data_IF_140178765956
#
_entry.id   IF_140178765956
#
_cell.length_a   1.000
_cell.length_b   1.000
_cell.length_c   1.000
_cell.angle_alpha   90.00
_cell.angle_beta   90.00
_cell.angle_gamma   90.00
#
_symmetry.space_group_name_H-M   'P 1'
#
loop_
_entity.id
_entity.type
_entity.pdbx_description
1 polymer ?
#
# COMPACT_ATOMS: atom_id res chain seq x y z
N UNK A 1 2.50 2.00 11.13
CA UNK A 1 1.54 1.30 9.96
C UNK A 1 1.21 -0.12 10.30
N UNK A 2 0.42 -0.43 10.57
CA UNK A 2 -0.07 -2.45 10.59
C UNK A 2 -0.37 -2.13 8.36
N UNK A 3 0.62 -3.04 7.83
CA UNK A 3 0.00 -3.01 6.46
C UNK A 3 -1.57 -3.95 6.86
N UNK A 4 -2.76 -3.54 5.92
CA UNK A 4 -3.65 -3.85 5.86
C UNK A 4 -3.60 -5.62 5.47
N UNK A 5 -4.52 -6.17 5.89
CA UNK A 5 -4.42 -7.74 5.45
C UNK A 5 -4.74 -7.97 4.37
N UNK A 6 -5.37 -8.82 3.90
CA UNK A 6 -6.34 -9.22 2.46
C UNK A 6 -7.45 -9.15 3.26
N UNK A 7 -7.97 -9.84 4.47
CA UNK A 7 -9.32 -10.18 5.42
C UNK A 7 -9.58 -8.70 5.41
N UNK A 8 -8.96 -7.76 6.09
CA UNK A 8 -9.99 -6.36 6.29
C UNK A 8 -9.56 -5.65 4.94
N UNK A 9 -9.28 -5.72 3.87
CA UNK A 9 -9.13 -5.46 2.67
C UNK A 9 -10.72 -5.52 2.23
N UNK A 10 -11.01 -7.03 1.89
CA UNK A 10 -12.31 -7.46 1.71
C UNK A 10 -13.50 -7.00 2.93
N UNK A 11 -12.91 -7.02 4.20
CA UNK A 11 -13.93 -6.30 5.11
C UNK A 11 -14.41 -4.28 4.21
N UNK A 12 -13.62 -4.14 4.42
CA UNK A 12 -13.75 -2.67 3.51
C UNK A 12 -14.28 -2.39 2.40
N UNK A 13 -14.03 -3.06 1.06
CA UNK A 13 -14.39 -3.18 -0.23
C UNK A 13 -16.10 -4.09 -0.08
N UNK A 14 -16.10 -5.01 0.70
CA UNK A 14 -17.64 -5.38 0.56
C UNK A 14 -18.61 -4.21 1.71
N UNK A 15 -17.88 -3.53 3.02
CA UNK A 15 -18.61 -2.53 3.02
C UNK A 15 -19.11 -1.51 2.16
N UNK A 16 -17.59 -0.85 1.81
CA UNK A 16 -17.97 0.69 0.69
C UNK A 16 -19.14 -0.03 -0.66
N UNK A 17 -19.26 -1.32 -0.80
CA UNK A 17 -20.52 -1.83 -1.73
C UNK A 17 -21.57 -1.88 -0.59
N UNK A 18 -22.08 -1.72 0.64
CA UNK A 18 -22.66 -1.69 1.33
C UNK A 18 -23.40 -3.21 1.70
N UNK A 19 -22.55 -4.16 1.53
CA UNK A 19 -22.76 -5.36 1.85
C UNK A 19 -22.85 -5.72 2.82
N UNK A 20 -23.82 -7.13 3.51
CA UNK A 20 -23.60 -7.71 4.78
C UNK A 20 -22.44 -9.07 4.15
N UNK A 21 -22.39 -9.59 5.19
CA UNK A 21 -20.95 -11.07 5.09
C UNK A 21 -22.19 -11.99 4.79
N UNK A 22 -23.31 -12.31 4.66
CA UNK A 22 -24.14 -13.19 4.04
C UNK A 22 -24.70 -12.72 2.42
N UNK A 23 -25.00 -11.65 2.30
CA UNK A 23 -24.74 -10.87 1.01
C UNK A 23 -23.35 -11.22 -0.20
N UNK A 24 -22.35 -10.93 0.62
CA UNK A 24 -21.31 -11.19 -0.09
C UNK A 24 -21.08 -13.12 -0.22
N UNK A 25 -21.26 -14.03 0.51
CA UNK A 25 -21.16 -15.39 0.60
C UNK A 25 -22.11 -15.59 -0.15
N UNK A 26 -23.40 -15.32 -0.63
CA UNK A 26 -24.51 -16.09 -1.20
C UNK A 26 -23.57 -15.52 -3.13
N UNK A 27 -23.43 -13.77 -3.45
CA UNK A 27 -22.66 -13.83 -4.95
C UNK A 27 -21.56 -14.44 -5.15
N UNK A 28 -20.76 -15.31 -3.68
CA UNK A 28 -19.06 -16.13 -3.93
C UNK A 28 -19.71 -17.31 -4.15
N UNK A 29 -21.17 -18.08 -4.14
CA UNK A 29 -21.46 -19.16 -3.76
C UNK A 29 -20.47 -19.78 -2.58
N UNK A 30 -19.90 -19.49 -1.82
CA UNK A 30 -19.31 -19.61 -0.20
C UNK A 30 -20.29 -19.84 0.69
N UNK A 31 -19.99 -20.70 2.07
CA UNK A 31 -20.54 -19.97 3.25
C UNK A 31 -20.32 -18.83 3.84
N UNK A 32 -21.44 -18.07 4.78
CA UNK A 32 -20.69 -17.05 5.85
C UNK A 32 -19.69 -16.94 6.60
N UNK A 33 -19.81 -18.22 6.94
CA UNK A 33 -18.77 -18.59 7.92
C UNK A 33 -17.34 -18.58 7.34
N UNK A 34 -17.31 -18.56 6.32
CA UNK A 34 -15.72 -18.79 5.29
C UNK A 34 -15.61 -16.87 4.93
N UNK A 35 -16.28 -16.32 4.68
CA UNK A 35 -16.20 -14.85 4.63
C UNK A 35 -15.98 -14.44 5.89
N UNK A 36 -16.10 -14.99 6.95
CA UNK A 36 -16.25 -14.01 8.59
C UNK A 36 -14.73 -14.78 8.78
N UNK A 37 -13.89 -15.94 8.32
CA UNK A 37 -13.14 -16.34 8.86
C UNK A 37 -12.05 -15.76 8.23
N UNK A 38 -12.07 -15.35 6.42
CA UNK A 38 -11.43 -14.64 5.42
C UNK A 38 -11.13 -13.36 5.83
N UNK A 39 -12.37 -12.32 6.57
CA UNK A 39 -12.22 -11.62 6.97
C UNK A 39 -11.64 -10.78 8.36
N UNK A 40 -11.31 -12.17 9.29
CA UNK A 40 -10.23 -12.43 10.35
C UNK A 40 -9.56 -12.93 10.58
N UNK A 41 -9.08 -12.77 9.10
CA UNK A 41 -7.61 -13.96 8.81
C UNK A 41 -7.38 -15.03 9.29
N UNK A 42 -8.17 -15.86 9.84
CA UNK A 42 -8.24 -16.98 9.88
C UNK A 42 -7.94 -18.47 8.86
N UNK A 43 -8.46 -17.99 8.18
CA UNK A 43 -8.14 -18.47 6.66
C UNK A 43 -8.24 -18.01 5.29
N UNK A 44 -7.66 -18.34 4.41
CA UNK A 44 -7.60 -17.34 3.01
C UNK A 44 -8.42 -18.07 2.17
N UNK A 45 -8.68 -16.90 1.18
CA UNK A 45 -10.06 -17.44 0.20
C UNK A 45 -9.01 -17.94 -0.65
N UNK A 46 -9.84 -18.91 -1.64
CA UNK A 46 -8.45 -19.53 -3.01
C UNK A 46 -9.33 -18.61 -4.12
N UNK A 47 -8.18 -18.92 -5.16
CA UNK A 47 -7.57 -17.94 -6.38
C UNK A 47 -8.93 -18.17 -6.59
N UNK A 48 -9.74 -18.57 -6.92
CA UNK A 48 -11.39 -18.41 -7.68
C UNK A 48 -12.09 -17.55 -6.96
N UNK A 49 -12.53 -17.35 -5.30
CA UNK A 49 -12.49 -16.81 -4.83
C UNK A 49 -12.40 -15.12 -5.02
N UNK A 50 -10.77 -15.28 -5.02
CA UNK A 50 -10.53 -14.02 -5.20
C UNK A 50 -10.55 -13.48 -6.16
N UNK A 51 -10.73 -14.33 -7.89
CA UNK A 51 -11.11 -13.46 -9.01
C UNK A 51 -12.30 -12.92 -9.34
N UNK A 52 -13.38 -13.54 -8.46
CA UNK A 52 -14.80 -13.53 -8.44
C UNK A 52 -15.03 -12.02 -7.60
N UNK A 53 -14.25 -11.95 -6.70
CA UNK A 53 -14.35 -10.41 -5.51
C UNK A 53 -13.62 -9.95 -6.76
N UNK A 54 -12.88 -9.89 -7.33
CA UNK A 54 -12.17 -8.77 -8.32
C UNK A 54 -12.81 -8.39 -9.08
N UNK A 55 -13.97 -9.07 -9.72
CA UNK A 55 -14.95 -8.37 -10.83
C UNK A 55 -16.25 -7.78 -10.35
N UNK A 56 -16.63 -8.56 -8.65
CA UNK A 56 -17.61 -8.47 -8.19
C UNK A 56 -17.17 -6.78 -7.68
N UNK A 57 -15.90 -6.30 -6.93
CA UNK A 57 -15.64 -4.99 -6.14
C UNK A 57 -15.22 -4.13 -6.96
N UNK A 58 -15.11 -4.66 -8.47
CA UNK A 58 -14.00 -3.78 -9.66
C UNK A 58 -12.85 -3.47 -9.32
N UNK A 59 -11.79 -3.85 -8.83
CA UNK A 59 -10.60 -4.19 -8.12
C UNK A 59 -9.59 -4.96 -8.45
N UNK A 60 -8.21 -4.96 -9.25
CA UNK A 60 -7.53 -5.94 -9.73
C UNK A 60 -7.25 -6.52 -8.16
N UNK A 61 -6.88 -7.84 -8.79
CA UNK A 61 -6.06 -9.05 -7.60
C UNK A 61 -5.31 -8.66 -7.21
N UNK A 62 -4.32 -7.54 -7.55
CA UNK A 62 -2.89 -7.16 -6.96
C UNK A 62 -3.40 -6.33 -5.91
N UNK A 63 -4.62 -5.68 -5.87
CA UNK A 63 -5.17 -4.14 -4.74
C UNK A 63 -5.74 -5.41 -3.83
N UNK A 64 -6.40 -6.24 -4.32
CA UNK A 64 -7.42 -7.05 -3.16
C UNK A 64 -5.66 -8.07 -2.19
N UNK A 65 -4.68 -8.32 -3.23
CA UNK A 65 -4.12 -9.38 -1.96
C UNK A 65 -3.13 -7.97 -1.74
N UNK A 66 -2.25 -7.69 -1.96
CA UNK A 66 -1.73 -6.46 -1.53
C UNK A 66 -1.49 -5.34 -1.13
N UNK A 67 -2.57 -4.35 -1.27
CA UNK A 67 -2.87 -3.69 -1.09
C UNK A 67 -2.43 -2.18 -2.16
N UNK A 68 -2.94 -0.89 -2.51
CA UNK A 68 -2.70 -0.36 -3.12
C UNK A 68 -0.93 0.13 -2.66
N UNK A 69 -0.31 -0.20 -3.48
CA UNK A 69 1.05 0.09 -3.23
C UNK A 69 1.54 1.55 -3.63
N UNK A 70 1.74 2.92 -3.04
CA UNK A 70 1.91 3.90 -3.75
C UNK A 70 3.13 3.62 -4.59
N UNK A 71 2.69 3.66 -5.86
CA UNK A 71 3.69 3.65 -7.02
C UNK A 71 3.99 5.25 -6.76
N UNK A 72 5.43 5.51 -7.13
CA UNK A 72 5.74 7.09 -6.79
C UNK A 72 6.81 6.63 -8.32
N UNK A 73 7.21 7.53 -8.66
CA UNK A 73 8.23 7.86 -10.01
C UNK A 73 9.59 7.63 -9.15
N UNK A 74 10.17 6.83 -9.46
CA UNK A 74 11.92 6.46 -8.79
C UNK A 74 12.64 8.22 -8.88
N UNK A 75 12.65 8.66 -10.59
CA UNK A 75 13.56 9.77 -10.93
C UNK A 75 12.76 10.94 -10.30
N UNK A 76 11.81 10.84 -9.66
CA UNK A 76 10.79 12.09 -9.16
C UNK A 76 11.32 12.19 -7.41
N UNK A 77 11.17 10.83 -6.95
CA UNK A 77 12.14 10.68 -5.58
C UNK A 77 13.51 10.67 -5.33
N UNK A 78 13.92 10.09 -6.24
CA UNK A 78 15.49 10.91 -6.14
C UNK A 78 15.35 12.03 -6.42
N UNK A 79 15.33 12.93 -7.50
CA UNK A 79 15.52 14.51 -7.41
C UNK A 79 14.84 14.86 -6.41
N UNK A 80 13.79 14.71 -5.63
CA UNK A 80 13.31 14.84 -4.24
C UNK A 80 14.09 14.75 -3.14
N UNK A 81 14.80 13.72 -3.04
CA UNK A 81 15.96 13.12 -2.03
C UNK A 81 17.27 14.05 -2.19
N UNK A 82 17.22 14.15 -3.32
CA UNK A 82 18.86 15.32 -3.64
C UNK A 82 18.75 16.45 -3.29
N UNK A 83 17.74 17.43 -3.92
CA UNK A 83 17.71 18.65 -4.12
C UNK A 83 16.62 19.20 -2.52
N UNK A 84 15.89 18.23 -2.26
CA UNK A 84 14.90 18.78 -1.09
C UNK A 84 14.93 17.79 0.44
N UNK A 85 16.04 17.12 0.42
CA UNK A 85 16.46 16.05 0.97
C UNK A 85 15.87 16.53 2.64
N UNK A 86 16.84 17.40 3.08
CA UNK A 86 17.14 17.90 4.01
C UNK A 86 15.51 18.47 5.15
N UNK A 87 14.56 18.82 4.01
CA UNK A 87 13.29 18.96 4.15
C UNK A 87 12.51 17.85 4.39
N UNK A 88 12.93 16.61 4.20
CA UNK A 88 12.23 15.60 3.51
C UNK A 88 11.21 15.52 2.48
N UNK A 89 11.18 16.46 1.77
CA UNK A 89 9.79 16.02 0.34
C UNK A 89 9.75 14.92 -0.03
N UNK A 90 11.09 13.80 -0.30
CA UNK A 90 10.68 12.51 -0.58
C UNK A 90 9.63 11.68 0.10
N UNK A 91 9.79 12.17 1.37
CA UNK A 91 9.13 11.07 1.93
C UNK A 91 7.35 11.58 2.53
N UNK A 92 7.22 13.13 1.94
CA UNK A 92 5.68 13.41 1.85
C UNK A 92 5.25 13.06 0.42
N UNK A 93 6.41 12.83 -0.84
CA UNK A 93 5.83 12.14 -1.71
C UNK A 93 5.31 10.94 -1.37
N UNK A 94 6.24 10.19 -0.72
CA UNK A 94 5.57 8.49 -0.44
C UNK A 94 4.72 8.58 0.42
N UNK A 95 3.85 9.60 1.04
CA UNK A 95 2.98 9.89 2.02
C UNK A 95 3.48 9.21 3.21
N UNK A 96 4.81 9.20 3.82
CA UNK A 96 5.21 9.05 4.75
C UNK A 96 5.40 9.85 6.17
N UNK A 97 4.17 10.51 6.31
CA UNK A 97 4.24 12.06 6.89
C UNK A 97 4.82 11.72 8.23
N UNK A 98 4.57 11.11 9.32
CA UNK A 98 5.62 11.00 10.54
C UNK A 98 6.91 11.18 10.25
N UNK A 99 7.32 10.38 9.39
CA UNK A 99 9.13 10.82 8.87
C UNK A 99 9.47 12.18 8.32
N UNK A 100 8.44 12.01 7.75
CA UNK A 100 8.50 13.17 7.09
C UNK A 100 8.35 14.58 8.20
N UNK A 101 8.15 15.04 8.83
CA UNK A 101 7.79 15.71 10.44
C UNK A 101 8.82 15.89 10.92
N UNK A 102 9.23 14.63 11.18
CA UNK A 102 10.76 14.03 11.78
C UNK A 102 12.37 14.96 11.07
N UNK A 103 11.74 14.87 9.86
CA UNK A 103 13.17 15.31 9.04
C UNK A 103 13.09 17.29 9.32
N UNK A 104 11.84 17.83 8.91
CA UNK A 104 11.76 18.67 9.44
C UNK A 104 11.99 19.76 11.11
N UNK A 105 11.55 18.74 11.66
CA UNK A 105 12.63 18.97 13.09
C UNK A 105 13.76 19.26 13.02
N UNK A 106 14.16 17.96 12.74
CA UNK A 106 15.54 17.99 12.45
C UNK A 106 16.53 18.38 11.25
N UNK A 107 15.72 19.48 10.41
CA UNK A 107 16.31 19.98 9.18
C UNK A 107 17.84 20.79 9.35
N UNK A 108 17.80 21.68 10.96
CA UNK A 108 18.46 21.90 11.18
C UNK A 108 19.99 21.60 11.47
N UNK A 109 19.60 20.36 12.15
CA UNK A 109 21.03 19.49 11.88
C UNK A 109 21.59 19.11 10.78
N UNK A 110 21.24 19.32 9.83
CA UNK A 110 21.78 19.14 8.42
C UNK A 110 21.82 17.12 8.02
N UNK A 111 21.85 16.62 9.38
CA UNK A 111 21.67 14.79 8.79
C UNK A 111 20.45 14.22 8.38
N UNK A 112 19.32 14.90 8.66
CA UNK A 112 18.33 14.33 7.11
C UNK A 112 18.77 15.01 5.88
N UNK A 113 19.95 15.62 5.45
CA UNK A 113 20.27 16.42 4.11
C UNK A 113 21.12 14.59 3.71
N UNK A 114 22.06 14.60 4.51
CA UNK A 114 22.62 13.21 4.22
C UNK A 114 22.34 12.04 3.93
N UNK A 115 21.19 11.98 4.82
CA UNK A 115 20.60 10.70 4.80
C UNK A 115 19.58 10.82 3.29
N UNK A 116 19.10 12.26 2.86
CA UNK A 116 18.07 12.35 1.68
C UNK A 116 18.97 11.97 0.30
N UNK A 117 20.56 12.19 0.70
CA UNK A 117 21.31 12.22 -0.56
C UNK A 117 21.78 10.64 -0.76
N UNK A 118 22.37 10.21 0.56
CA UNK A 118 22.11 8.76 0.33
C UNK A 118 21.10 8.18 -0.42
N UNK A 119 20.09 7.87 0.13
CA UNK A 119 18.69 7.61 -0.21
C UNK A 119 18.86 8.08 -1.82
N UNK A 120 18.60 9.35 -2.40
CA UNK A 120 18.69 9.35 -3.74
C UNK A 120 19.82 8.75 -4.68
N UNK A 121 20.72 8.18 -4.17
CA UNK A 121 21.64 7.60 -5.12
C UNK A 121 21.41 6.28 -5.27
N UNK A 122 20.46 5.76 -3.93
CA UNK A 122 20.23 4.60 -4.11
C UNK A 122 18.91 4.10 -4.64
N UNK A 123 18.21 5.37 -4.96
CA UNK A 123 17.27 5.25 -5.56
C UNK A 123 17.54 4.98 -7.26
N UNK A 124 18.48 5.40 -7.60
CA UNK A 124 19.04 5.43 -9.09
C UNK A 124 19.74 4.04 -9.35
N UNK A 125 20.52 3.25 -8.13
CA UNK A 125 20.56 1.88 -8.24
C UNK A 125 20.13 0.72 -8.45
N UNK A 126 19.00 1.46 -7.60
CA UNK A 126 17.46 0.18 -7.65
C UNK A 126 17.34 0.27 -8.99
N UNK A 127 16.79 -0.98 -9.49
CA UNK A 127 16.03 -1.60 -10.51
C UNK A 127 14.64 -1.40 -10.30
N UNK A 128 14.06 -0.50 -11.08
CA UNK A 128 12.43 -0.13 -11.27
C UNK A 128 11.89 -1.72 -11.54
N UNK A 129 11.00 -2.66 -10.73
CA UNK A 129 10.60 -3.56 -10.71
C UNK A 129 8.84 -2.70 -12.34
N UNK A 130 8.53 -4.34 -12.84
CA UNK A 130 7.64 -3.62 -14.04
C UNK A 130 6.31 -2.62 -13.44
N UNK A 131 6.41 -2.46 -12.14
CA UNK A 131 5.15 -1.57 -11.80
C UNK A 131 6.12 -0.31 -11.15
N UNK A 132 7.11 -0.18 -11.50
CA UNK A 132 7.72 1.17 -11.14
C UNK A 132 8.57 1.11 -9.57
N UNK A 133 8.34 0.40 -8.55
CA UNK A 133 8.74 0.42 -7.66
C UNK A 133 10.18 0.18 -7.33
N UNK A 134 10.75 0.69 -6.47
CA UNK A 134 12.24 0.68 -5.73
C UNK A 134 12.30 0.27 -4.04
#
# INVERSE_FOLDING_TARGET
>A
MKTKSVGERIRNLRKSKKMSQERLAEKLNVSRHSISNWERDVSSPDIHSLLEMTELFGVSLNHLVKGDELIVNKYVYAGLAFFLGGLGAHRFYRKQYGKALLYILFCWTGIPGVIGMIEGVIAFIKTADAQGNI
#
